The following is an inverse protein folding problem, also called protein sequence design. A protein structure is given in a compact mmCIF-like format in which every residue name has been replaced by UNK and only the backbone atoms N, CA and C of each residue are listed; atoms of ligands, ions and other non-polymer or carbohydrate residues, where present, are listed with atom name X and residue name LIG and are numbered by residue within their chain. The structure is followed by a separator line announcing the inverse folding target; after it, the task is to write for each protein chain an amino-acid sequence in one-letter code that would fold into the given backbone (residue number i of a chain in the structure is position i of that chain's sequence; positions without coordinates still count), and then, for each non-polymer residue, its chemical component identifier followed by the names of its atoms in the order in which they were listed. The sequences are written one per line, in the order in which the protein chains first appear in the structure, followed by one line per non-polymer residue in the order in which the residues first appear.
data_IF_003164654444
#
_entry.id   IF_003164654444
#
_cell.length_a   1.000
_cell.length_b   1.000
_cell.length_c   1.000
_cell.angle_alpha   90.00
_cell.angle_beta   90.00
_cell.angle_gamma   90.00
#
_symmetry.space_group_name_H-M   'P 1'
#
loop_
_entity.id
_entity.type
_entity.pdbx_description
1 polymer ?
#
# COMPACT_ATOMS: atom_id res chain seq x y z
N UNK A 1 -4.31 5.57 29.57
CA UNK A 1 -4.52 4.81 28.61
C UNK A 1 -5.58 4.94 27.51
N UNK A 2 -5.85 5.45 26.93
CA UNK A 2 -5.91 5.60 25.39
C UNK A 2 -6.61 4.51 24.62
N UNK A 3 -8.09 4.20 24.47
CA UNK A 3 -8.33 3.18 23.76
C UNK A 3 -8.40 3.34 22.50
N UNK A 4 -7.15 2.33 21.92
CA UNK A 4 -7.00 2.19 19.91
C UNK A 4 -8.25 2.06 18.98
N UNK A 5 -8.17 2.99 17.99
CA UNK A 5 -9.38 3.51 17.55
C UNK A 5 -9.97 2.41 16.50
N UNK A 6 -10.89 1.66 16.73
CA UNK A 6 -11.53 0.78 15.82
C UNK A 6 -12.19 1.54 14.48
N UNK A 7 -12.19 1.44 13.48
CA UNK A 7 -12.79 1.88 12.23
C UNK A 7 -14.49 1.92 12.12
N UNK A 8 -15.01 2.80 11.46
CA UNK A 8 -16.63 2.41 11.49
C UNK A 8 -17.40 1.65 10.12
N UNK A 9 -18.28 1.34 10.85
CA UNK A 9 -18.77 0.06 9.68
C UNK A 9 -18.90 0.63 8.53
N UNK A 10 -18.73 -0.27 7.39
CA UNK A 10 -18.33 0.57 6.29
C UNK A 10 -18.91 -0.02 4.68
N UNK A 11 -19.37 0.47 3.86
CA UNK A 11 -19.99 -0.02 2.65
C UNK A 11 -18.81 -1.23 2.38
N UNK A 12 -19.56 -2.35 1.18
CA UNK A 12 -18.70 -3.21 0.84
C UNK A 12 -17.51 -3.16 -0.01
N UNK A 13 -16.06 -3.23 0.46
CA UNK A 13 -15.02 -2.94 -0.22
C UNK A 13 -15.32 -3.60 -1.53
N UNK A 14 -14.39 -2.77 -2.91
CA UNK A 14 -14.74 -3.39 -4.06
C UNK A 14 -14.54 -4.75 -4.28
N UNK A 15 -14.61 -5.96 -5.45
CA UNK A 15 -14.14 -6.86 -5.27
C UNK A 15 -12.58 -7.05 -6.08
N UNK A 16 -12.56 -7.69 -5.47
CA UNK A 16 -10.84 -7.88 -6.13
C UNK A 16 -10.20 -7.89 -7.67
N UNK A 17 -11.52 -7.80 -8.14
CA UNK A 17 -11.12 -7.66 -9.81
C UNK A 17 -11.27 -6.66 -10.15
N UNK A 18 -12.17 -5.75 -9.49
CA UNK A 18 -12.25 -4.02 -9.94
C UNK A 18 -10.63 -3.32 -8.81
N UNK A 19 -10.56 -3.86 -7.98
CA UNK A 19 -9.10 -3.10 -7.47
C UNK A 19 -7.84 -3.19 -8.36
N UNK A 20 -7.88 -4.57 -8.83
CA UNK A 20 -6.68 -5.34 -9.82
C UNK A 20 -6.87 -4.53 -11.54
N UNK A 21 -8.40 -4.33 -11.73
CA UNK A 21 -8.14 -3.65 -12.81
C UNK A 21 -7.95 -1.97 -12.75
N UNK A 22 -8.54 -1.29 -11.39
CA UNK A 22 -7.99 -0.08 -11.29
C UNK A 22 -6.63 0.42 -11.37
N UNK A 23 -6.40 -0.60 -10.68
CA UNK A 23 -4.29 -1.14 -10.55
C UNK A 23 -3.65 -1.07 -11.78
N UNK A 24 -4.09 -1.84 -12.73
CA UNK A 24 -3.66 -2.03 -14.09
C UNK A 24 -3.75 -0.87 -15.09
N UNK A 25 -4.88 -0.05 -15.06
CA UNK A 25 -5.06 1.09 -15.43
C UNK A 25 -4.27 1.92 -15.45
N UNK A 26 -4.23 2.23 -14.37
CA UNK A 26 -3.22 3.87 -13.63
C UNK A 26 -1.84 3.29 -13.75
N UNK A 27 -1.82 2.12 -13.60
CA UNK A 27 -0.02 1.34 -14.03
C UNK A 27 0.28 1.21 -15.23
N UNK A 28 -0.85 1.09 -15.82
CA UNK A 28 -0.50 1.20 -17.43
C UNK A 28 -0.45 2.47 -17.95
N UNK A 29 -0.93 3.69 -17.64
CA UNK A 29 -0.54 5.18 -18.39
C UNK A 29 0.24 5.67 -17.31
N UNK A 30 0.99 5.11 -16.35
CA UNK A 30 2.17 5.54 -15.65
C UNK A 30 3.56 5.04 -17.17
N UNK A 31 3.21 3.83 -16.85
CA UNK A 31 4.06 3.14 -17.75
C UNK A 31 4.80 3.51 -19.19
N UNK A 32 2.85 4.11 -19.97
CA UNK A 32 3.43 4.90 -20.61
C UNK A 32 3.97 6.35 -21.26
N UNK A 33 3.51 6.45 -20.04
CA UNK A 33 4.43 7.67 -19.70
C UNK A 33 5.72 7.97 -19.41
N UNK A 34 6.54 6.62 -19.31
CA UNK A 34 7.69 6.17 -19.04
C UNK A 34 8.57 6.72 -17.88
N UNK A 35 7.22 6.34 -16.85
CA UNK A 35 7.48 6.54 -15.11
C UNK A 35 7.22 5.23 -14.78
N UNK A 36 8.16 4.98 -13.58
CA UNK A 36 7.39 3.32 -12.76
C UNK A 36 6.30 3.43 -11.52
N UNK A 37 6.14 2.94 -11.29
CA UNK A 37 4.87 2.66 -10.09
C UNK A 37 4.91 1.60 -9.21
N UNK A 38 4.77 1.57 -8.24
CA UNK A 38 4.67 0.46 -7.36
C UNK A 38 3.50 0.45 -6.57
N UNK A 39 2.68 -0.49 -6.27
CA UNK A 39 1.82 -0.80 -5.97
C UNK A 39 1.92 -0.69 -4.34
N UNK A 40 1.14 -0.54 -3.11
CA UNK A 40 1.86 -0.03 -1.69
C UNK A 40 0.37 -0.57 -0.60
N UNK A 41 0.14 -0.21 0.88
CA UNK A 41 -0.68 0.33 1.49
C UNK A 41 -1.48 -1.33 1.38
N UNK A 42 -2.55 -1.26 1.97
CA UNK A 42 -3.51 -2.69 1.87
C UNK A 42 -4.06 -3.91 0.82
N UNK A 43 -3.88 -3.19 -0.41
CA UNK A 43 -4.39 -3.66 -1.45
C UNK A 43 -3.10 -4.04 -2.15
N UNK A 44 -1.42 -4.21 -1.84
CA UNK A 44 -0.39 -4.45 -1.74
C UNK A 44 -0.42 -5.99 -0.78
N UNK A 45 -0.72 -5.74 0.20
CA UNK A 45 -1.10 -7.20 1.30
C UNK A 45 -1.94 -7.83 0.71
N UNK A 46 -3.25 -8.07 0.06
CA UNK A 46 -4.04 -8.12 -0.81
C UNK A 46 -3.79 -9.37 -1.76
N UNK A 47 -2.65 -8.57 -2.48
CA UNK A 47 -2.29 -9.63 -3.29
C UNK A 47 -1.21 -10.24 -3.03
N UNK A 48 -0.22 -10.30 -1.66
CA UNK A 48 0.68 -11.02 -0.87
C UNK A 48 -0.13 -12.11 -0.16
N UNK A 49 -1.92 -12.26 -0.47
CA UNK A 49 -2.72 -12.98 0.16
C UNK A 49 -2.92 -12.88 1.44
N UNK A 50 -3.29 -11.99 1.95
CA UNK A 50 -3.89 -11.16 3.30
C UNK A 50 -5.58 -11.34 3.11
N UNK A 51 -5.81 -12.06 4.38
CA UNK A 51 -7.27 -12.05 3.93
C UNK A 51 -7.93 -10.95 4.37
N UNK A 52 -7.09 -9.80 4.71
CA UNK A 52 -7.99 -8.10 5.34
C UNK A 52 -8.40 -7.91 3.93
N UNK A 53 -9.80 -7.22 4.18
CA UNK A 53 -10.27 -6.42 3.07
C UNK A 53 -9.79 -4.80 3.25
N UNK A 54 -9.47 -4.55 1.74
CA UNK A 54 -9.09 -2.97 1.55
C UNK A 54 -10.27 -2.41 0.74
N UNK A 55 -10.25 -1.40 0.26
CA UNK A 55 -11.09 -0.53 -0.27
C UNK A 55 -10.49 0.30 -1.48
N UNK A 56 -9.17 0.71 -1.20
CA UNK A 56 -8.28 1.72 -1.93
C UNK A 56 -6.95 1.25 -2.58
N UNK A 57 -6.74 1.35 -3.85
CA UNK A 57 -5.45 1.06 -4.30
C UNK A 57 -4.90 2.00 -3.97
N UNK A 58 -3.53 2.00 -3.10
CA UNK A 58 -2.45 2.32 -2.99
C UNK A 58 -1.28 2.74 -4.03
N UNK A 59 -1.14 3.41 -4.13
CA UNK A 59 0.46 3.20 -5.12
C UNK A 59 1.20 4.60 -5.58
N UNK A 60 2.71 4.44 -5.41
CA UNK A 60 3.71 5.12 -5.33
C UNK A 60 4.40 5.33 -6.76
N UNK A 61 4.63 6.31 -7.32
CA UNK A 61 5.47 6.67 -9.03
C UNK A 61 6.23 7.84 -8.60
N UNK A 62 7.16 7.37 -9.76
CA UNK A 62 8.51 8.25 -9.72
C UNK A 62 7.96 9.64 -10.80
N UNK A 63 6.86 9.64 -11.64
CA UNK A 63 6.36 11.25 -11.63
C UNK A 63 6.19 12.02 -11.17
N UNK A 64 6.45 13.52 -11.36
CA UNK A 64 5.90 14.31 -11.03
C UNK A 64 4.54 15.05 -11.14
N UNK A 65 4.24 15.52 -10.46
CA UNK A 65 2.35 15.84 -10.11
C UNK A 65 2.17 16.44 -11.30
N UNK A 66 3.05 17.13 -12.16
CA UNK A 66 2.64 17.60 -13.67
C UNK A 66 2.23 17.12 -14.15
N UNK A 67 2.94 15.90 -14.69
CA UNK A 67 3.02 14.55 -15.36
C UNK A 67 1.77 13.39 -15.03
N UNK A 68 1.47 13.41 -13.72
CA UNK A 68 0.50 12.68 -13.24
C UNK A 68 -1.37 13.31 -13.34
N UNK A 69 -0.99 14.45 -13.20
CA UNK A 69 -1.97 15.63 -14.18
C UNK A 69 -2.81 15.47 -15.43
N UNK A 70 -1.50 15.35 -16.29
CA UNK A 70 -1.82 15.25 -17.53
C UNK A 70 -1.60 14.03 -18.21
N UNK A 71 -1.44 13.01 -17.36
CA UNK A 71 -2.52 11.31 -17.75
C UNK A 71 -3.68 11.48 -17.02
N UNK A 72 -4.52 12.04 -16.06
CA UNK A 72 -5.87 11.81 -15.63
C UNK A 72 -6.54 12.94 -16.00
N UNK A 73 -6.45 14.16 -16.59
CA UNK A 73 -6.83 15.15 -17.08
C UNK A 73 -7.92 14.85 -18.41
N UNK A 74 -9.29 14.91 -17.96
CA UNK A 74 -9.75 14.63 -19.59
C UNK A 74 -10.35 13.34 -19.58
N UNK A 75 -9.83 12.71 -18.93
CA UNK A 75 -10.35 10.43 -19.27
C UNK A 75 -11.39 10.36 -18.59
N UNK A 76 -12.38 10.04 -19.59
CA UNK A 76 -13.66 9.14 -19.25
C UNK A 76 -13.48 8.30 -18.41
N UNK A 77 -12.81 7.62 -18.02
CA UNK A 77 -12.65 6.35 -17.04
C UNK A 77 -12.38 6.94 -15.41
N UNK A 78 -12.06 8.15 -15.43
CA UNK A 78 -11.35 8.68 -13.98
C UNK A 78 -12.73 9.85 -13.68
N UNK A 79 -12.87 9.66 -12.30
CA UNK A 79 -13.32 10.93 -11.39
C UNK A 79 -12.64 11.43 -10.33
N UNK A 80 -12.68 12.83 -10.83
CA UNK A 80 -11.29 13.31 -10.08
C UNK A 80 -12.20 14.50 -9.73
N UNK A 81 -12.13 13.85 -7.57
CA UNK A 81 -12.76 14.88 -6.63
C UNK A 81 -12.52 16.50 -6.40
N UNK A 82 -13.49 17.01 -6.10
CA UNK A 82 -12.97 18.43 -6.53
C UNK A 82 -12.59 18.89 -5.08
N UNK A 83 -12.14 17.87 -4.45
CA UNK A 83 -11.67 18.52 -2.86
C UNK A 83 -10.26 18.37 -3.33
N UNK A 84 -9.64 19.54 -2.37
CA UNK A 84 -8.09 19.98 -2.42
C UNK A 84 -7.29 19.21 -2.54
N UNK A 85 -6.31 19.29 -3.37
CA UNK A 85 -4.98 18.57 -3.69
C UNK A 85 -4.30 18.50 -2.64
N UNK A 86 -3.69 17.59 -1.99
CA UNK A 86 -2.94 17.32 -0.43
C UNK A 86 -1.64 17.23 -1.73
N UNK A 87 -0.74 17.91 -1.63
CA UNK A 87 0.40 18.57 -2.69
C UNK A 87 0.96 17.27 -2.94
N UNK A 88 1.41 15.92 -2.56
CA UNK A 88 2.12 14.57 -2.51
C UNK A 88 1.17 13.63 -2.29
N UNK A 89 -0.08 13.89 -2.54
CA UNK A 89 -0.43 12.31 -2.59
C UNK A 89 -2.16 13.12 -3.36
N UNK A 90 -1.99 12.43 -4.70
CA UNK A 90 -3.22 12.52 -5.47
C UNK A 90 -4.87 11.51 -5.54
N UNK A 91 -5.58 11.98 -5.17
CA UNK A 91 -7.02 10.96 -5.07
C UNK A 91 -7.69 10.43 -6.35
N UNK A 92 -8.06 9.63 -6.87
CA UNK A 92 -8.82 9.63 -8.05
C UNK A 92 -9.35 8.56 -7.55
N UNK A 93 -10.81 8.02 -8.49
CA UNK A 93 -11.48 7.25 -8.72
C UNK A 93 -11.38 6.40 -10.10
N UNK A 94 -11.15 5.39 -10.55
CA UNK A 94 -11.33 4.39 -11.91
C UNK A 94 -12.59 3.51 -11.70
N UNK A 95 -13.57 3.90 -12.58
CA UNK A 95 -14.82 3.46 -13.37
C UNK A 95 -14.21 2.16 -13.81
N UNK A 96 -14.73 1.12 -13.25
CA UNK A 96 -14.38 -0.52 -13.48
C UNK A 96 -15.65 -1.03 -14.14
N UNK A 97 -15.74 -2.61 -14.40
CA UNK A 97 -16.97 -3.06 -14.65
C UNK A 97 -17.23 -2.57 -16.29
N UNK A 98 -18.44 -3.22 -16.70
CA UNK A 98 -19.51 -3.09 -17.90
C UNK A 98 -19.17 -1.45 -18.66
N UNK A 99 -18.57 -1.78 -19.88
CA UNK A 99 -18.44 -0.26 -19.96
C UNK A 99 -17.04 0.37 -20.41
N UNK A 100 -15.95 -0.18 -19.23
CA UNK A 100 -14.66 0.13 -19.23
C UNK A 100 -13.55 -0.91 -19.32
N UNK A 101 -14.09 -2.20 -18.60
CA UNK A 101 -13.35 -2.96 -18.33
C UNK A 101 -14.07 -4.55 -18.03
N UNK A 102 -13.69 -5.94 -18.53
CA UNK A 102 -14.16 -7.31 -18.21
C UNK A 102 -14.76 -7.78 -16.65
N UNK A 103 -14.70 -6.22 -15.78
CA UNK A 103 -15.40 -6.93 -14.44
C UNK A 103 -16.88 -7.24 -14.44
N UNK A 104 -17.13 -8.08 -13.82
CA UNK A 104 -18.78 -8.01 -13.80
C UNK A 104 -19.43 -6.97 -13.22
N UNK A 105 -19.29 -6.48 -12.17
CA UNK A 105 -19.68 -5.23 -11.31
C UNK A 105 -19.38 -4.30 -11.75
N UNK A 106 -19.87 -2.99 -11.78
CA UNK A 106 -19.72 -1.70 -12.45
C UNK A 106 -19.33 -1.41 -10.62
N UNK A 107 -18.33 -0.34 -10.72
CA UNK A 107 -17.53 0.25 -9.64
C UNK A 107 -16.45 0.99 -9.84
N UNK A 108 -16.85 2.49 -8.73
CA UNK A 108 -15.51 2.94 -8.61
C UNK A 108 -14.57 2.87 -7.77
N UNK A 109 -13.48 2.46 -7.72
CA UNK A 109 -12.61 2.18 -7.09
C UNK A 109 -11.15 3.36 -7.05
N UNK A 110 -11.48 3.83 -5.84
CA UNK A 110 -10.28 4.76 -5.05
C UNK A 110 -9.08 4.23 -5.20
N UNK A 111 -8.06 5.21 -6.02
CA UNK A 111 -7.25 5.53 -6.00
C UNK A 111 -5.78 6.13 -5.85
N UNK A 112 -5.09 6.06 -4.36
CA UNK A 112 -4.38 6.63 -3.81
C UNK A 112 -3.07 7.03 -4.80
N UNK A 113 -2.38 8.05 -5.44
CA UNK A 113 -1.26 7.92 -6.20
C UNK A 113 -0.18 8.88 -5.33
N UNK A 114 0.87 8.11 -4.45
CA UNK A 114 1.18 9.16 -3.99
C UNK A 114 2.81 9.73 -4.27
N UNK A 115 3.49 10.49 -4.43
CA UNK A 115 5.29 10.93 -4.96
C UNK A 115 5.94 10.01 -3.82
N UNK A 116 7.46 9.63 -4.29
CA UNK A 116 8.56 9.39 -3.30
C UNK A 116 8.67 10.25 -2.38
N UNK A 117 8.96 9.43 -1.47
CA UNK A 117 9.68 9.86 0.34
C UNK A 117 8.21 10.44 1.34
N UNK A 118 7.03 10.35 0.56
CA UNK A 118 6.00 10.73 1.23
C UNK A 118 4.96 9.77 2.06
N UNK A 119 4.43 9.83 3.57
CA UNK A 119 3.67 8.51 3.95
C UNK A 119 4.33 7.20 3.88
N UNK A 120 5.69 7.48 4.16
CA UNK A 120 6.25 5.99 4.55
C UNK A 120 6.59 4.69 3.34
N UNK A 121 6.46 5.82 2.00
CA UNK A 121 7.11 5.13 0.88
C UNK A 121 8.11 5.98 0.83
N UNK A 122 9.39 4.71 -0.46
CA UNK A 122 10.60 4.98 -0.32
C UNK A 122 10.92 5.74 -0.99
N UNK A 123 11.97 6.85 -1.02
CA UNK A 123 12.22 8.07 -1.73
C UNK A 123 12.90 7.89 -3.13
N UNK A 124 12.94 6.49 -3.11
CA UNK A 124 13.25 6.00 -4.49
C UNK A 124 12.61 4.72 -4.94
N UNK A 125 11.99 4.64 -5.75
CA UNK A 125 11.26 3.74 -5.98
C UNK A 125 11.75 2.16 -7.09
N UNK A 126 12.98 2.61 -7.71
CA UNK A 126 13.60 1.97 -8.90
C UNK A 126 13.99 0.38 -8.31
N UNK A 127 14.44 0.65 -7.11
CA UNK A 127 14.89 -0.85 -6.83
C UNK A 127 14.42 -1.07 -4.95
N UNK A 128 12.68 -0.92 -5.06
CA UNK A 128 12.08 -1.01 -3.64
C UNK A 128 10.91 -1.68 -4.22
N UNK A 129 11.01 -1.92 -5.70
CA UNK A 129 9.72 -2.92 -6.99
C UNK A 129 10.37 -4.55 -6.81
N UNK A 130 8.58 -5.19 -6.46
CA UNK A 130 8.71 -6.38 -7.14
C UNK A 130 7.47 -6.59 -7.29
N UNK A 131 7.74 -7.62 -8.82
CA UNK A 131 6.24 -8.65 -9.48
C UNK A 131 5.70 -9.42 -8.57
N UNK A 132 4.20 -8.96 -8.23
CA UNK A 132 3.46 -9.82 -7.63
C UNK A 132 2.41 -10.14 -7.90
N UNK A 133 1.79 -11.56 -8.28
CA UNK A 133 0.64 -11.54 -9.24
C UNK A 133 0.15 -10.81 -10.92
N UNK A 134 1.34 -10.36 -11.55
CA UNK A 134 1.81 -10.02 -12.80
C UNK A 134 1.66 -8.04 -12.60
N UNK A 135 1.70 -7.72 -11.22
CA UNK A 135 1.34 -5.63 -10.72
C UNK A 135 2.65 -5.45 -10.14
N UNK A 136 3.37 -4.16 -10.41
CA UNK A 136 4.31 -4.12 -10.06
C UNK A 136 4.60 -3.29 -8.58
N UNK A 137 4.75 -4.23 -7.28
CA UNK A 137 4.69 -3.41 -5.77
C UNK A 137 5.64 -3.23 -5.52
N UNK A 138 5.80 -2.41 -4.17
CA UNK A 138 6.39 -2.55 -3.54
C UNK A 138 7.30 -3.57 -2.92
N UNK A 139 8.37 -4.04 -2.29
CA UNK A 139 9.10 -5.34 -1.86
C UNK A 139 8.59 -5.45 -0.85
N UNK A 140 8.55 -6.71 -0.26
CA UNK A 140 7.71 -7.13 0.98
C UNK A 140 8.55 -6.28 2.31
N UNK A 141 9.76 -5.95 2.28
CA UNK A 141 10.69 -5.03 2.97
C UNK A 141 10.61 -3.36 3.38
N UNK A 142 9.99 -3.16 1.69
CA UNK A 142 10.04 -1.42 1.96
C UNK A 142 8.35 -1.61 2.37
N UNK A 143 7.22 -2.35 2.00
CA UNK A 143 5.80 -2.65 2.48
C UNK A 143 6.19 -2.59 4.17
N UNK A 144 6.56 -3.53 4.48
CA UNK A 144 7.16 -3.53 6.67
C UNK A 144 7.65 -2.38 6.87
N UNK A 145 8.16 -1.77 6.27
CA UNK A 145 8.94 -0.37 6.89
C UNK A 145 7.76 0.49 6.69
N UNK A 146 7.15 0.85 5.88
CA UNK A 146 5.98 1.56 5.48
C UNK A 146 5.03 1.40 6.87
N UNK A 147 4.75 0.23 6.95
CA UNK A 147 3.41 -0.69 7.85
C UNK A 147 4.44 -0.19 9.76
N UNK A 148 5.52 -0.47 9.47
CA UNK A 148 6.19 -0.09 11.16
C UNK A 148 5.85 0.93 11.45
N UNK A 149 6.42 2.11 10.30
CA UNK A 149 6.27 3.73 10.59
C UNK A 149 5.08 4.17 11.15
N UNK A 150 4.30 3.69 10.32
CA UNK A 150 2.52 3.90 10.63
C UNK A 150 1.84 3.37 12.08
N UNK A 151 2.38 2.34 12.26
CA UNK A 151 2.44 1.85 13.72
C UNK A 151 2.84 2.63 14.53
N UNK A 152 3.92 2.90 14.22
CA UNK A 152 5.27 3.93 15.46
C UNK A 152 4.54 4.93 15.58
N UNK A 153 3.32 5.88 14.51
CA UNK A 153 2.89 7.00 14.75
C UNK A 153 1.26 7.54 14.80
N UNK A 154 0.49 6.24 14.74
CA UNK A 154 -0.90 6.13 15.22
C UNK A 154 -1.59 4.88 15.72
N UNK A 155 -0.72 3.93 16.29
CA UNK A 155 -0.81 3.21 16.68
C UNK A 155 -2.17 2.05 16.80
N UNK A 156 -2.29 1.96 15.12
CA UNK A 156 -3.99 1.17 14.81
C UNK A 156 -3.76 -0.25 14.80
N UNK A 157 -4.95 -1.33 15.43
CA UNK A 157 -4.44 -2.39 15.51
C UNK A 157 -3.95 -3.25 14.34
N UNK A 158 -4.92 -2.81 12.61
CA UNK A 158 -4.38 -2.99 11.35
C UNK A 158 -3.24 -3.14 11.11
N UNK A 159 -2.50 -2.10 11.61
CA UNK A 159 -0.81 -2.11 11.18
C UNK A 159 -0.21 -3.43 11.77
N UNK A 160 -0.34 -3.41 13.48
CA UNK A 160 0.00 -4.67 13.75
C UNK A 160 -0.56 -5.81 13.16
N UNK A 161 -1.38 -6.00 12.68
CA UNK A 161 -1.85 -6.89 12.06
C UNK A 161 -1.30 -7.42 10.89
N UNK A 162 -1.05 -6.28 10.24
CA UNK A 162 -0.48 -6.37 8.98
C UNK A 162 1.11 -6.44 8.85
N UNK A 163 1.86 -6.16 9.88
CA UNK A 163 2.85 -6.68 10.65
C UNK A 163 3.56 -8.08 10.90
N UNK A 164 1.99 -8.32 11.85
CA UNK A 164 2.77 -9.95 12.30
C UNK A 164 2.33 -11.03 11.10
N UNK A 165 1.43 -10.61 9.64
CA UNK A 165 1.07 -11.20 8.93
C UNK A 165 2.47 -11.18 8.15
N UNK A 166 3.09 -10.00 7.62
CA UNK A 166 4.11 -9.93 6.58
C UNK A 166 5.44 -11.06 7.96
N UNK A 167 5.91 -10.89 8.69
CA UNK A 167 6.86 -11.15 9.96
C UNK A 167 6.55 -12.93 9.51
N UNK A 168 5.39 -13.74 9.60
CA UNK A 168 4.84 -14.86 9.42
C UNK A 168 5.39 -15.36 8.42
N UNK A 169 4.89 -14.90 7.22
CA UNK A 169 5.23 -15.12 5.58
C UNK A 169 6.13 -14.97 4.85
N UNK A 170 6.64 -13.86 5.23
CA UNK A 170 7.79 -13.61 4.21
C UNK A 170 8.74 -13.16 5.04
N UNK A 171 9.40 -14.22 5.96
CA UNK A 171 10.58 -14.18 6.64
C UNK A 171 12.19 -14.25 5.95
N UNK A 172 12.09 -14.69 4.97
CA UNK A 172 13.62 -14.43 4.41
C UNK A 172 13.58 -13.12 3.69
N UNK A 173 12.66 -12.96 2.80
CA UNK A 173 12.59 -11.48 2.30
C UNK A 173 12.79 -10.57 3.29
N UNK A 174 12.23 -10.53 4.29
CA UNK A 174 12.44 -9.64 5.14
C UNK A 174 13.69 -9.55 5.97
N UNK A 175 14.42 -11.06 5.79
CA UNK A 175 15.92 -10.74 6.68
C UNK A 175 16.88 -10.74 5.39
N UNK A 176 16.53 -10.96 4.46
CA UNK A 176 17.37 -9.91 3.48
C UNK A 176 17.44 -8.70 3.16
N UNK A 177 15.92 -8.09 3.67
CA UNK A 177 16.31 -6.53 3.62
C UNK A 177 16.02 -5.59 4.79
N UNK A 178 16.43 -6.29 5.86
CA UNK A 178 16.02 -5.61 6.88
C UNK A 178 16.98 -4.44 7.27
N UNK A 179 18.43 -4.54 6.98
CA UNK A 179 19.04 -3.51 7.54
C UNK A 179 18.73 -1.68 6.90
N UNK A 180 17.72 -2.21 6.32
CA UNK A 180 16.61 -0.59 5.63
C UNK A 180 15.36 -0.24 6.73
N UNK A 181 15.19 -1.15 7.68
CA UNK A 181 14.38 -0.76 8.51
C UNK A 181 14.91 0.31 9.46
N UNK A 182 14.01 1.54 9.88
CA UNK A 182 14.12 2.08 11.03
C UNK A 182 14.51 1.44 12.06
N UNK A 183 15.55 1.22 13.05
CA UNK A 183 15.65 0.97 14.56
C UNK A 183 14.64 1.41 15.34
N UNK A 184 14.48 2.27 15.40
CA UNK A 184 13.18 2.88 16.57
C UNK A 184 11.65 2.46 16.13
N UNK A 185 11.69 2.42 15.21
CA UNK A 185 10.18 1.28 14.76
C UNK A 185 10.23 0.31 15.09
N UNK A 186 11.16 -0.52 14.89
CA UNK A 186 11.29 -1.80 14.99
C UNK A 186 11.23 -2.16 16.71
N UNK A 187 12.49 -1.49 17.27
CA UNK A 187 11.81 -1.30 18.87
C UNK A 187 10.67 -1.15 19.12
N UNK A 188 10.14 -0.01 18.58
CA UNK A 188 8.71 0.02 19.17
C UNK A 188 7.54 -0.98 19.02
N UNK A 189 7.59 -1.83 18.09
CA UNK A 189 6.87 -3.06 17.69
C UNK A 189 7.07 -3.83 18.50
N UNK A 190 8.56 -3.98 18.75
CA UNK A 190 9.22 -5.51 19.44
C UNK A 190 8.32 -5.24 20.89
N UNK A 191 8.50 -3.90 21.27
CA UNK A 191 7.72 -3.82 22.95
C UNK A 191 6.64 -3.57 22.91
N UNK A 192 5.74 -3.73 21.64
CA UNK A 192 4.61 -4.10 22.28
C UNK A 192 3.98 -4.88 23.09
N UNK A 193 2.65 -4.60 23.56
CA UNK A 193 2.45 -5.25 25.18
C UNK A 193 1.40 -6.72 24.41
N UNK A 194 1.29 -6.16 22.67
CA UNK A 194 0.19 -7.44 22.14
C UNK A 194 1.20 -8.38 21.38
N UNK A 195 2.71 -8.57 21.99
CA UNK A 195 3.31 -9.37 21.73
C UNK A 195 3.24 -10.13 22.85
N UNK A 196 2.96 -11.95 22.61
CA UNK A 196 3.59 -12.89 23.54
C UNK A 196 5.10 -12.41 23.35
N UNK A 197 6.09 -13.21 24.64
CA UNK A 197 7.34 -13.58 24.52
C UNK A 197 8.00 -14.38 23.93
N UNK A 198 7.37 -15.35 23.43
CA UNK A 198 7.90 -16.27 22.71
C UNK A 198 7.59 -15.61 21.22
N UNK A 199 6.23 -14.65 20.90
CA UNK A 199 6.33 -13.59 18.94
C UNK A 199 7.26 -12.92 19.31
N UNK A 200 7.52 -11.98 20.42
CA UNK A 200 8.74 -10.86 20.21
C UNK A 200 10.49 -11.73 20.08
N UNK A 201 10.89 -12.66 20.89
CA UNK A 201 11.78 -13.38 20.46
C UNK A 201 11.93 -13.74 19.11
N UNK A 202 10.95 -14.70 18.91
CA UNK A 202 10.97 -15.01 17.27
C UNK A 202 11.19 -14.24 16.37
N UNK A 203 10.19 -12.78 16.42
CA UNK A 203 10.36 -11.19 15.48
C UNK A 203 11.63 -10.53 15.39
N UNK A 204 12.27 -10.47 16.80
CA UNK A 204 13.24 -10.12 16.98
C UNK A 204 14.42 -10.85 15.92
N UNK A 205 14.76 -12.08 15.85
CA UNK A 205 15.86 -12.64 15.08
C UNK A 205 15.33 -12.69 13.86
N UNK A 206 13.76 -11.90 13.31
CA UNK A 206 14.02 -11.68 12.04
C UNK A 206 14.20 -10.22 11.46
N UNK A 207 13.94 -9.58 11.96
CA UNK A 207 14.04 -8.17 12.11
C UNK A 207 15.24 -7.32 12.53
N UNK A 208 16.28 -8.10 13.49
CA UNK A 208 17.47 -7.61 14.17
C UNK A 208 18.89 -8.59 13.65
N UNK A 209 18.82 -9.74 13.55
CA UNK A 209 19.75 -10.67 13.92
C UNK A 209 19.80 -11.10 12.53
#
# INVERSE_FOLDING_TARGET
MTPRKRGARTPKAPPLENQVSAARYIGDRIKQASGTYALMGGFALLLLGSQRSTRDVDMVTDLRMKQIWSLIEGDSWLIIPKSKKVADVLKIFVNTGPGFDDCKLSKAVEVDIALPGVKGTPASIGRATATVKGLSSLDVTHILRGKLSHYASREFDRDFEDIVFLLRNYQDQIKEGRRSLRGEDVELFLNSEDLSETARATYAKILKD
#
